data_IF_413820803522
#
_entry.id   IF_413820803522
#
_cell.length_a   1.000
_cell.length_b   1.000
_cell.length_c   1.000
_cell.angle_alpha   90.00
_cell.angle_beta   90.00
_cell.angle_gamma   90.00
#
_symmetry.space_group_name_H-M   'P 1'
#
loop_
_entity.id
_entity.type
_entity.pdbx_description
1 polymer ?
#
# COMPACT_ATOMS: atom_id res chain seq x y z
N UNK A 1 -22.75 -6.09 -26.62
CA UNK A 1 -23.83 -6.11 -25.78
C UNK A 1 -22.89 -7.21 -25.40
N UNK A 2 -23.21 -7.15 -23.44
CA UNK A 2 -22.01 -7.78 -23.10
C UNK A 2 -20.71 -7.15 -22.43
N UNK A 3 -20.47 -6.78 -21.16
CA UNK A 3 -20.48 -7.22 -19.78
C UNK A 3 -20.36 -6.19 -19.28
N UNK A 4 -21.36 -5.67 -18.38
CA UNK A 4 -21.56 -5.12 -17.03
C UNK A 4 -21.31 -5.89 -15.83
N UNK A 5 -19.27 -5.83 -15.39
CA UNK A 5 -19.35 -6.94 -14.55
C UNK A 5 -20.11 -6.13 -13.21
N UNK A 6 -20.91 -6.70 -12.68
CA UNK A 6 -21.47 -6.87 -11.57
C UNK A 6 -20.20 -6.78 -10.11
N UNK A 7 -19.88 -5.61 -9.81
CA UNK A 7 -19.15 -5.38 -9.01
C UNK A 7 -18.81 -6.33 -7.55
N UNK A 8 -20.34 -6.15 -7.36
CA UNK A 8 -20.63 -6.72 -6.37
C UNK A 8 -20.58 -8.50 -5.97
N UNK A 9 -20.71 -9.28 -7.55
CA UNK A 9 -20.19 -10.05 -7.07
C UNK A 9 -19.13 -10.56 -7.70
N UNK A 10 -18.24 -9.74 -7.83
CA UNK A 10 -16.54 -10.18 -7.80
C UNK A 10 -16.22 -9.82 -6.16
N UNK A 11 -16.66 -8.98 -5.45
CA UNK A 11 -16.55 -9.11 -3.95
C UNK A 11 -17.03 -10.25 -3.57
N UNK A 12 -18.30 -10.60 -3.54
CA UNK A 12 -18.46 -12.15 -3.16
C UNK A 12 -17.37 -13.49 -2.92
N UNK A 13 -16.96 -13.51 -4.07
CA UNK A 13 -16.34 -14.58 -4.43
C UNK A 13 -14.36 -14.37 -3.89
N UNK A 14 -14.55 -12.91 -3.94
CA UNK A 14 -12.54 -12.65 -2.89
C UNK A 14 -13.18 -12.84 -1.72
N UNK A 15 -14.20 -12.59 -0.91
CA UNK A 15 -14.67 -12.96 0.37
C UNK A 15 -14.56 -14.58 0.74
N UNK A 16 -15.18 -15.10 -0.33
CA UNK A 16 -15.49 -16.89 -0.41
C UNK A 16 -13.84 -17.81 -0.33
N UNK A 17 -13.18 -16.96 -1.14
CA UNK A 17 -12.00 -17.34 -1.25
C UNK A 17 -11.02 -17.30 -0.06
N UNK A 18 -10.69 -15.70 0.61
CA UNK A 18 -10.35 -15.79 1.98
C UNK A 18 -10.84 -16.76 2.80
N UNK A 19 -12.42 -16.84 2.87
CA UNK A 19 -12.35 -17.71 4.17
C UNK A 19 -12.20 -19.08 4.18
N UNK A 20 -12.04 -19.43 2.79
CA UNK A 20 -11.25 -20.67 2.64
C UNK A 20 -10.09 -21.62 2.59
N UNK A 21 -9.03 -19.94 2.36
CA UNK A 21 -7.56 -20.47 2.54
C UNK A 21 -7.43 -19.97 4.67
N UNK A 22 -8.19 -19.17 4.93
CA UNK A 22 -7.99 -19.22 6.47
C UNK A 22 -8.82 -19.99 7.17
N UNK A 23 -9.74 -21.16 7.02
CA UNK A 23 -10.75 -22.00 7.61
C UNK A 23 -11.34 -21.53 8.33
N UNK A 24 -11.97 -20.45 7.95
CA UNK A 24 -12.80 -19.32 8.49
C UNK A 24 -14.12 -19.28 8.11
N UNK A 25 -15.68 -18.70 8.42
CA UNK A 25 -16.35 -18.59 7.51
C UNK A 25 -16.57 -17.06 6.94
N UNK A 26 -17.22 -17.14 6.10
CA UNK A 26 -16.74 -15.94 4.90
C UNK A 26 -17.68 -14.86 6.08
N UNK A 27 -18.91 -14.64 7.15
CA UNK A 27 -19.47 -14.02 7.84
C UNK A 27 -18.55 -13.10 8.85
N UNK A 28 -17.59 -14.75 9.90
CA UNK A 28 -16.54 -13.96 10.38
C UNK A 28 -15.62 -12.97 9.66
N UNK A 29 -14.93 -12.85 8.31
CA UNK A 29 -14.16 -12.00 7.68
C UNK A 29 -14.67 -10.73 7.83
N UNK A 30 -16.51 -10.49 7.64
CA UNK A 30 -16.99 -9.58 7.17
C UNK A 30 -17.06 -8.73 8.25
N UNK A 31 -17.43 -9.63 9.72
CA UNK A 31 -17.53 -8.77 10.73
C UNK A 31 -16.29 -8.01 11.42
N UNK A 32 -14.90 -8.82 10.97
CA UNK A 32 -13.84 -8.39 11.26
C UNK A 32 -13.41 -7.20 10.11
N UNK A 33 -13.74 -6.86 9.20
CA UNK A 33 -13.40 -5.82 8.28
C UNK A 33 -14.88 -4.78 8.66
N UNK A 34 -15.48 -4.89 9.62
CA UNK A 34 -16.30 -4.21 10.34
C UNK A 34 -16.18 -3.69 12.16
N UNK A 35 -15.12 -4.17 12.01
CA UNK A 35 -14.84 -3.61 13.72
C UNK A 35 -13.30 -2.61 13.46
N UNK A 36 -13.19 -2.41 12.70
CA UNK A 36 -12.03 -0.93 12.96
C UNK A 36 -12.37 -0.01 13.30
N UNK A 37 -12.43 0.63 14.49
CA UNK A 37 -12.76 2.04 15.15
C UNK A 37 -14.16 1.80 15.77
N UNK A 38 -13.77 1.62 16.99
CA UNK A 38 -14.87 2.18 18.77
C UNK A 38 -13.94 1.75 19.59
N UNK A 39 -13.20 2.51 19.89
CA UNK A 39 -12.39 3.03 20.99
C UNK A 39 -13.52 2.41 22.94
N UNK A 40 -12.76 1.68 23.19
CA UNK A 40 -13.10 1.66 24.55
C UNK A 40 -12.06 1.51 25.61
N UNK A 41 -11.86 2.77 25.97
CA UNK A 41 -11.24 3.64 27.40
C UNK A 41 -11.36 2.24 28.87
N UNK A 42 -10.45 1.33 29.01
CA UNK A 42 -10.12 1.09 30.43
C UNK A 42 -8.21 1.41 31.01
N UNK A 43 -8.37 1.55 32.14
CA UNK A 43 -7.58 1.99 32.99
C UNK A 43 -6.31 0.38 33.67
N UNK A 44 -5.88 0.09 33.25
CA UNK A 44 -4.77 -0.61 33.93
C UNK A 44 -3.60 -0.25 33.85
N UNK A 45 -2.86 0.24 35.62
CA UNK A 45 -1.36 0.66 35.32
C UNK A 45 -0.85 -0.79 35.85
N UNK A 46 -0.37 -1.38 35.55
CA UNK A 46 0.83 -2.33 35.29
C UNK A 46 2.35 -2.23 34.86
N UNK A 47 3.61 -1.98 35.82
CA UNK A 47 4.54 -1.40 35.33
C UNK A 47 5.73 -2.64 34.81
N UNK A 48 5.30 -3.76 34.39
CA UNK A 48 5.69 -4.82 34.56
C UNK A 48 5.87 -5.96 33.21
N UNK A 49 5.30 -5.21 32.45
CA UNK A 49 4.32 -5.64 31.26
C UNK A 49 6.42 -5.62 30.24
N UNK A 50 7.03 -6.36 30.10
CA UNK A 50 7.73 -6.60 28.51
C UNK A 50 7.12 -6.97 27.21
N UNK A 51 6.44 -5.63 27.06
CA UNK A 51 5.10 -6.01 25.99
C UNK A 51 6.10 -6.61 24.75
N UNK A 52 6.09 -7.21 23.56
CA UNK A 52 6.71 -7.46 22.16
C UNK A 52 6.81 -6.60 21.76
N UNK A 53 8.02 -6.25 21.12
CA UNK A 53 8.21 -4.87 20.49
C UNK A 53 6.89 -4.83 19.34
N UNK A 54 5.99 -3.77 19.37
CA UNK A 54 5.14 -3.67 18.57
C UNK A 54 5.57 -3.34 17.47
N UNK A 55 5.03 -4.20 16.37
CA UNK A 55 5.40 -3.84 15.03
C UNK A 55 5.53 -2.38 14.62
N UNK A 56 6.72 -2.30 13.98
CA UNK A 56 7.33 -0.81 14.12
C UNK A 56 6.39 -0.49 13.25
N UNK A 57 5.63 1.09 14.14
CA UNK A 57 4.49 1.35 12.99
C UNK A 57 5.37 1.93 11.71
N UNK A 58 4.38 1.40 10.08
CA UNK A 58 4.66 2.25 9.54
C UNK A 58 4.59 3.16 8.75
N UNK A 59 4.77 4.27 8.41
CA UNK A 59 4.57 5.60 8.01
C UNK A 59 4.94 6.06 6.27
N UNK A 60 4.18 6.37 5.73
CA UNK A 60 3.99 7.04 4.41
C UNK A 60 4.56 8.38 4.85
N UNK A 61 5.79 9.10 4.43
CA UNK A 61 5.33 10.23 4.72
C UNK A 61 6.20 11.27 3.29
N UNK A 62 4.83 11.45 2.60
CA UNK A 62 4.58 12.37 1.23
C UNK A 62 4.79 13.70 1.21
N UNK A 63 5.42 14.29 0.08
CA UNK A 63 6.25 15.58 0.19
C UNK A 63 5.72 16.73 0.87
N UNK A 64 5.87 17.71 1.77
CA UNK A 64 5.34 18.74 2.29
C UNK A 64 4.51 19.74 1.86
N UNK A 65 4.95 19.95 0.21
CA UNK A 65 4.32 20.66 -0.49
C UNK A 65 2.82 20.40 -1.32
N UNK A 66 2.41 19.02 -1.21
CA UNK A 66 1.59 18.30 -1.74
C UNK A 66 0.13 19.00 -1.41
N UNK A 67 -0.20 19.54 -1.88
CA UNK A 67 -2.31 20.09 -1.65
C UNK A 67 -2.94 19.14 -2.37
N UNK A 68 -4.08 19.26 -2.36
CA UNK A 68 -5.11 18.80 -3.12
C UNK A 68 -5.03 18.90 -4.29
N UNK A 69 -4.76 20.02 -4.64
CA UNK A 69 -4.32 19.98 -6.27
C UNK A 69 -3.24 19.53 -7.11
N UNK A 70 -1.80 19.83 -6.25
CA UNK A 70 -0.62 18.54 -6.51
C UNK A 70 -1.15 17.17 -6.21
N UNK A 71 -1.82 16.49 -5.61
CA UNK A 71 -2.61 15.39 -5.72
C UNK A 71 -2.69 15.22 -7.02
N UNK A 72 -4.01 15.53 -7.37
CA UNK A 72 -4.83 15.68 -9.29
C UNK A 72 -3.66 15.70 -9.90
N UNK A 73 -2.95 16.36 -9.68
CA UNK A 73 -1.33 16.52 -10.66
C UNK A 73 -0.04 15.15 -10.72
N UNK A 74 -0.17 15.13 -9.69
CA UNK A 74 0.39 13.76 -9.19
C UNK A 74 -0.04 12.48 -9.56
N UNK A 75 -1.29 12.35 -9.72
CA UNK A 75 -1.86 11.19 -10.01
C UNK A 75 -2.18 11.26 -11.83
N UNK A 76 -2.16 12.40 -11.94
CA UNK A 76 -2.28 12.91 -13.98
C UNK A 76 -0.64 12.07 -14.25
N UNK A 77 0.29 13.07 -13.28
CA UNK A 77 1.69 12.35 -13.57
C UNK A 77 1.78 10.80 -13.74
N UNK A 78 1.21 10.20 -13.02
CA UNK A 78 1.64 8.58 -12.56
C UNK A 78 2.70 8.59 -11.89
N UNK A 79 3.30 8.85 -11.67
CA UNK A 79 4.63 9.10 -10.84
C UNK A 79 4.96 9.89 -9.36
N UNK A 80 5.01 9.27 -8.44
CA UNK A 80 5.22 9.84 -7.00
C UNK A 80 6.82 9.41 -5.62
N UNK A 81 7.86 10.33 -5.89
CA UNK A 81 8.74 9.75 -4.64
C UNK A 81 8.13 9.73 -3.30
N UNK A 82 8.20 9.46 -2.35
CA UNK A 82 7.77 9.37 -1.03
C UNK A 82 9.08 8.35 0.26
N UNK A 83 8.75 9.11 1.12
CA UNK A 83 9.73 8.16 2.29
C UNK A 83 8.79 7.46 3.01
N UNK A 84 9.17 5.79 3.37
CA UNK A 84 8.30 4.77 3.96
C UNK A 84 9.27 4.98 5.38
N UNK A 85 8.27 5.09 6.51
CA UNK A 85 9.80 4.57 7.84
C UNK A 85 8.90 3.26 8.55
N UNK A 86 10.04 2.52 8.81
CA UNK A 86 9.24 0.76 9.48
C UNK A 86 10.66 0.74 10.35
N UNK A 87 10.76 -0.07 11.54
CA UNK A 87 11.28 -0.53 12.32
C UNK A 87 12.50 0.47 12.51
N UNK A 88 12.14 1.43 12.99
CA UNK A 88 13.57 2.90 13.07
C UNK A 88 14.36 2.67 11.53
N UNK A 89 13.83 2.53 10.50
CA UNK A 89 14.46 2.41 9.43
C UNK A 89 13.60 3.34 8.54
N UNK A 90 14.56 4.01 7.29
CA UNK A 90 13.62 4.81 6.21
C UNK A 90 13.98 4.87 4.92
N UNK A 91 12.95 4.77 3.77
CA UNK A 91 13.40 4.55 2.26
C UNK A 91 12.79 5.56 1.73
N UNK A 92 13.36 5.87 0.66
CA UNK A 92 12.48 6.59 -0.50
C UNK A 92 12.41 5.36 -1.40
N UNK A 93 11.13 5.80 -1.97
CA UNK A 93 10.47 4.75 -2.48
C UNK A 93 9.44 5.29 -3.97
N UNK A 94 10.23 5.32 -5.25
CA UNK A 94 9.91 5.88 -6.02
C UNK A 94 8.52 4.90 -6.58
N UNK A 95 7.34 5.58 -6.56
CA UNK A 95 5.90 4.91 -7.18
C UNK A 95 5.14 5.62 -8.42
N UNK A 96 5.20 4.00 -9.54
CA UNK A 96 4.96 4.25 -10.62
C UNK A 96 3.39 4.05 -10.94
N UNK A 97 2.48 4.21 -11.56
CA UNK A 97 1.69 3.35 -12.53
C UNK A 97 2.40 2.87 -13.40
N UNK A 98 1.76 1.44 -14.50
CA UNK A 98 2.81 1.03 -15.06
C UNK A 98 3.04 1.78 -16.40
N UNK A 99 2.10 2.75 -16.57
CA UNK A 99 2.31 3.48 -18.18
C UNK A 99 3.43 4.43 -18.17
N UNK A 100 3.25 4.85 -16.84
CA UNK A 100 4.37 6.13 -16.68
C UNK A 100 5.71 5.21 -16.86
N UNK A 101 5.68 4.19 -15.75
CA UNK A 101 7.26 3.53 -16.24
C UNK A 101 7.76 2.80 -17.09
N UNK A 102 6.59 2.61 -18.14
CA UNK A 102 7.02 2.24 -19.65
C UNK A 102 7.64 3.35 -20.24
N UNK A 103 6.96 4.66 -19.96
CA UNK A 103 6.96 5.77 -20.81
C UNK A 103 8.20 5.90 -20.44
N UNK A 104 8.93 6.02 -19.30
CA UNK A 104 10.51 6.37 -18.55
C UNK A 104 11.46 5.24 -19.03
N UNK A 105 11.21 4.30 -19.12
CA UNK A 105 12.33 3.13 -19.63
C UNK A 105 12.33 3.46 -20.90
N UNK A 106 10.99 3.87 -21.73
CA UNK A 106 11.11 4.07 -23.35
C UNK A 106 12.29 5.15 -23.49
N UNK A 107 12.25 5.79 -23.00
CA UNK A 107 12.64 7.60 -22.87
C UNK A 107 14.48 6.93 -22.85
N UNK A 108 14.30 6.22 -21.79
CA UNK A 108 15.90 6.14 -21.29
C UNK A 108 16.66 4.90 -22.42
N UNK A 109 15.74 4.32 -22.61
CA UNK A 109 15.88 3.40 -24.23
C UNK A 109 16.61 3.94 -25.19
N UNK A 110 15.90 5.65 -25.59
CA UNK A 110 16.14 6.23 -27.23
C UNK A 110 17.60 6.01 -27.34
N UNK A 111 18.60 5.99 -26.27
CA UNK A 111 19.79 6.04 -26.72
C UNK A 111 20.64 4.62 -26.12
N UNK A 112 21.48 4.16 -26.41
CA UNK A 112 22.08 2.78 -26.25
C UNK A 112 22.36 2.61 -24.56
N UNK A 113 21.93 1.79 -23.82
CA UNK A 113 22.61 1.86 -22.60
C UNK A 113 21.34 0.89 -21.66
N UNK A 114 21.09 1.67 -20.10
CA UNK A 114 20.71 0.71 -19.39
C UNK A 114 19.84 1.85 -18.39
N UNK A 115 18.17 1.38 -18.27
CA UNK A 115 17.51 1.89 -16.85
C UNK A 115 17.56 1.52 -15.56
N UNK A 116 18.25 2.19 -14.64
CA UNK A 116 18.20 1.51 -13.46
C UNK A 116 17.76 2.99 -12.15
N UNK A 117 17.05 2.19 -11.59
CA UNK A 117 16.25 3.01 -10.34
C UNK A 117 16.24 2.40 -9.46
N UNK A 118 16.44 3.15 -8.02
CA UNK A 118 16.53 2.30 -6.89
C UNK A 118 15.34 2.39 -6.26
N UNK A 119 14.80 1.14 -5.82
CA UNK A 119 13.11 0.94 -4.85
C UNK A 119 12.13 1.40 -5.61
N UNK A 120 11.88 1.12 -6.80
CA UNK A 120 10.56 1.29 -7.47
C UNK A 120 9.59 0.14 -7.24
N UNK A 121 8.41 1.06 -6.98
CA UNK A 121 7.39 0.44 -6.62
C UNK A 121 6.24 0.55 -7.87
N UNK A 122 5.48 -0.76 -8.53
CA UNK A 122 4.58 0.00 -9.33
C UNK A 122 3.17 -0.44 -8.54
N UNK A 123 2.29 0.29 -8.94
CA UNK A 123 0.90 0.36 -8.42
C UNK A 123 -0.03 0.64 -9.23
N UNK A 124 -1.17 -0.41 -9.22
CA UNK A 124 -2.68 0.28 -9.98
C UNK A 124 -2.44 1.73 -10.82
N UNK A 125 -2.58 2.57 -9.93
CA UNK A 125 -2.51 3.85 -9.86
C UNK A 125 -2.09 4.82 -8.79
N UNK A 126 -1.50 5.96 -9.13
CA UNK A 126 -0.62 6.35 -8.03
C UNK A 126 -1.38 7.47 -7.22
N UNK A 127 -2.41 6.79 -6.36
CA UNK A 127 -3.19 7.11 -5.19
C UNK A 127 -2.53 7.39 -4.29
N UNK A 128 -3.29 8.10 -2.84
CA UNK A 128 -2.33 7.36 -1.16
C UNK A 128 -2.75 6.17 -1.09
N UNK A 129 -4.29 5.88 -1.69
CA UNK A 129 -4.94 4.49 -0.74
C UNK A 129 -3.83 3.70 -1.39
N UNK A 130 -3.75 3.26 -2.93
CA UNK A 130 -2.64 2.10 -3.46
C UNK A 130 -1.15 2.63 -3.07
N UNK A 131 -0.85 3.61 -3.11
CA UNK A 131 0.22 3.48 -2.16
C UNK A 131 0.75 2.97 -0.81
N UNK A 132 -0.26 3.15 0.30
CA UNK A 132 -0.53 2.93 1.50
C UNK A 132 -0.80 1.22 1.52
N UNK A 133 -1.84 1.13 0.99
CA UNK A 133 -1.46 -0.84 0.61
C UNK A 133 -1.06 -1.22 0.15
N UNK A 134 0.17 -1.14 -1.00
CA UNK A 134 0.76 -1.43 -1.37
C UNK A 134 2.38 -1.59 -0.23
N UNK A 135 2.89 0.02 0.81
CA UNK A 135 3.50 -0.25 1.53
C UNK A 135 3.16 -1.21 2.49
N UNK A 136 1.83 -1.16 2.84
CA UNK A 136 1.45 -2.04 3.96
C UNK A 136 1.88 -3.57 3.89
N UNK A 137 1.23 -3.93 2.46
CA UNK A 137 2.17 -5.29 1.95
C UNK A 137 3.38 -5.90 1.71
N UNK A 138 4.02 -4.12 1.94
CA UNK A 138 5.97 -4.39 1.70
C UNK A 138 6.31 -4.93 3.63
N UNK A 139 5.64 -4.26 3.90
CA UNK A 139 5.94 -4.01 5.39
C UNK A 139 5.88 -5.51 6.09
N UNK A 140 4.74 -6.58 5.47
CA UNK A 140 4.73 -8.47 5.87
C UNK A 140 6.00 -8.59 5.48
N UNK A 141 6.87 -8.20 4.52
CA UNK A 141 8.12 -8.97 4.11
C UNK A 141 9.40 -7.75 4.11
N UNK A 142 9.51 -7.11 5.41
CA UNK A 142 10.19 -6.34 6.21
C UNK A 142 10.90 -5.59 4.98
N UNK A 143 9.73 -5.40 3.65
CA UNK A 143 11.23 -4.38 2.79
C UNK A 143 11.46 -5.03 1.51
N UNK A 144 12.18 -6.30 1.51
CA UNK A 144 13.12 -6.89 1.07
C UNK A 144 12.41 -6.69 -0.48
N UNK A 145 12.08 -6.46 -0.63
CA UNK A 145 11.23 -6.29 -2.23
C UNK A 145 12.43 -4.86 -3.01
N UNK A 146 12.42 -3.93 -2.15
CA UNK A 146 12.54 -2.68 -2.25
C UNK A 146 14.38 -2.68 -1.92
N UNK A 147 14.39 -3.51 -1.41
CA UNK A 147 15.95 -3.82 -0.79
C UNK A 147 17.56 -3.07 -1.80
#
# INVERSE_FOLDING_TARGET
>A
MAAALNLTALVADAVIELAASNGSKPQQILRSLGQGETGESWYSSDPANHSPAQPGAVQVVYPASLDDYDWAMTEAKGWIEVVVHWSGREKAITFYDPTRLAQEVQSAMRVPGYFAERAVAVVPTVTREAIEAAVALMALRDFADVG
#
